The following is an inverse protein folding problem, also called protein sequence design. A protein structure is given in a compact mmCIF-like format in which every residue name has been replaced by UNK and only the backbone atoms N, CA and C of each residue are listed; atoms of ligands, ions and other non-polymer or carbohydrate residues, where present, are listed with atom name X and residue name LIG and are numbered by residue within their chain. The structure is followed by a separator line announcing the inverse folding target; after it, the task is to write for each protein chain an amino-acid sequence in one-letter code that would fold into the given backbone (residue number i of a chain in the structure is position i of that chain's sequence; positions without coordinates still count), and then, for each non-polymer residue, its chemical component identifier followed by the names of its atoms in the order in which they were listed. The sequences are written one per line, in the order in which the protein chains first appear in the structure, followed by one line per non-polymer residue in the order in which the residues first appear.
data_IF_861026804093
#
_entry.id   IF_861026804093
#
_cell.length_a   1.000
_cell.length_b   1.000
_cell.length_c   1.000
_cell.angle_alpha   90.00
_cell.angle_beta   90.00
_cell.angle_gamma   90.00
#
_symmetry.space_group_name_H-M   'P 1'
#
loop_
_entity.id
_entity.type
_entity.pdbx_description
1 polymer ?
#
# COMPACT_ATOMS: atom_id res chain seq x y z
N UNK A 1 3.77 19.43 15.65
CA UNK A 1 4.49 19.91 14.39
C UNK A 1 3.20 20.16 13.23
N UNK A 2 2.06 19.41 13.26
CA UNK A 2 1.39 19.46 11.97
C UNK A 2 0.03 20.51 12.72
N UNK A 3 -0.47 20.32 13.47
CA UNK A 3 -1.31 21.20 14.63
C UNK A 3 -0.55 22.63 14.72
N UNK A 4 0.90 22.76 15.09
CA UNK A 4 1.46 23.83 15.47
C UNK A 4 1.89 24.61 14.17
N UNK A 5 1.42 24.50 13.09
CA UNK A 5 1.37 25.36 11.45
C UNK A 5 0.20 25.15 10.95
N UNK A 6 -0.79 24.47 11.72
CA UNK A 6 -2.24 24.47 11.07
C UNK A 6 -2.50 24.26 10.19
N UNK A 7 -2.02 23.34 9.96
CA UNK A 7 -2.45 21.94 8.63
C UNK A 7 -3.58 20.77 9.77
N UNK A 8 -3.50 20.85 10.41
CA UNK A 8 -4.23 20.02 11.19
C UNK A 8 -5.29 21.02 12.38
N UNK A 9 -6.37 19.97 12.87
CA UNK A 9 -7.74 20.50 13.49
C UNK A 9 -7.89 19.24 14.64
N UNK A 10 -8.17 20.07 15.77
CA UNK A 10 -8.94 19.21 16.51
C UNK A 10 -10.68 18.68 16.77
N UNK A 11 -11.24 17.75 16.62
CA UNK A 11 -12.82 17.92 16.58
C UNK A 11 -13.40 16.74 18.24
N UNK A 12 -13.82 16.88 18.63
CA UNK A 12 -14.97 15.50 19.58
C UNK A 12 -13.18 14.99 20.20
N UNK A 13 -12.15 15.38 19.78
CA UNK A 13 -10.84 14.37 20.86
C UNK A 13 -10.19 13.48 19.33
N UNK A 14 -10.84 13.82 18.14
CA UNK A 14 -9.76 12.89 17.25
C UNK A 14 -8.86 14.17 16.64
N UNK A 15 -8.28 14.20 15.80
CA UNK A 15 -7.45 15.40 15.22
C UNK A 15 -7.25 14.94 13.68
N UNK A 16 -7.43 16.07 12.83
CA UNK A 16 -8.00 15.62 11.14
C UNK A 16 -6.87 16.70 10.69
N UNK A 17 -6.22 15.86 9.48
CA UNK A 17 -5.13 17.07 8.52
C UNK A 17 -5.94 17.38 7.43
N UNK A 18 -6.12 18.95 7.59
CA UNK A 18 -6.83 19.72 6.62
C UNK A 18 -6.13 19.73 5.42
N UNK A 19 -6.48 18.78 4.38
CA UNK A 19 -6.16 18.76 3.14
C UNK A 19 -6.53 20.51 2.00
N UNK A 20 -7.48 20.62 1.97
CA UNK A 20 -7.72 22.61 1.97
C UNK A 20 -6.63 23.04 2.05
N UNK A 21 -6.57 23.14 3.64
CA UNK A 21 -5.56 24.05 3.72
C UNK A 21 -4.44 23.96 3.57
N UNK A 22 -3.84 22.86 3.45
CA UNK A 22 -2.33 22.33 2.87
C UNK A 22 -2.61 22.84 1.41
N UNK A 23 -3.50 22.31 0.54
CA UNK A 23 -3.55 22.39 -1.02
C UNK A 23 -3.38 23.90 -1.53
N UNK A 24 -3.51 24.80 -0.53
CA UNK A 24 -3.21 26.30 -0.67
C UNK A 24 -1.60 26.35 -1.06
N UNK A 25 -0.61 25.86 -0.60
CA UNK A 25 0.77 26.19 -0.86
C UNK A 25 1.42 25.22 -0.85
N UNK A 26 0.77 23.72 -1.13
CA UNK A 26 1.20 22.87 -1.92
C UNK A 26 0.40 21.88 -2.80
N UNK A 27 0.92 20.43 -3.09
CA UNK A 27 0.21 20.20 -4.48
C UNK A 27 -0.63 18.65 -3.55
N UNK A 28 -1.87 18.70 -3.24
CA UNK A 28 -1.99 17.46 -2.42
C UNK A 28 -2.77 16.82 -3.71
N UNK A 29 -1.87 15.56 -3.97
CA UNK A 29 -2.70 14.48 -5.59
C UNK A 29 -1.46 14.84 -6.32
N UNK A 30 -0.23 15.41 -6.10
CA UNK A 30 1.15 15.23 -7.01
C UNK A 30 1.48 13.67 -7.14
N UNK A 31 1.41 12.55 -6.41
CA UNK A 31 2.13 11.14 -6.65
C UNK A 31 0.66 10.69 -7.77
N UNK A 32 -0.46 10.73 -6.95
CA UNK A 32 -1.55 10.33 -8.03
C UNK A 32 -1.64 10.82 -9.10
N UNK A 33 -1.59 11.94 -9.50
CA UNK A 33 -2.37 13.13 -10.59
C UNK A 33 -3.61 13.20 -10.23
N UNK A 34 -3.53 13.03 -8.96
CA UNK A 34 -5.86 13.24 -8.84
C UNK A 34 -5.72 14.65 -8.47
N UNK A 35 -6.25 15.73 -8.96
CA UNK A 35 -7.21 16.74 -8.65
C UNK A 35 -7.70 16.80 -7.52
N UNK A 36 -7.40 17.69 -6.63
CA UNK A 36 -7.98 17.47 -5.08
C UNK A 36 -9.92 18.91 -6.05
N UNK A 37 -10.21 19.56 -6.66
CA UNK A 37 -11.43 19.43 -6.78
C UNK A 37 -12.02 18.23 -7.33
N UNK A 38 -11.62 17.47 -8.49
CA UNK A 38 -12.03 16.45 -8.69
C UNK A 38 -12.59 15.14 -7.47
N UNK A 39 -11.39 15.60 -7.00
CA UNK A 39 -11.87 14.38 -5.46
C UNK A 39 -12.88 14.66 -4.92
N UNK A 40 -13.30 16.20 -4.35
CA UNK A 40 -14.53 16.38 -4.07
C UNK A 40 -15.70 16.33 -4.34
N UNK A 41 -15.80 16.97 -6.00
CA UNK A 41 -16.86 16.37 -6.64
C UNK A 41 -17.23 15.28 -7.01
N UNK A 42 -16.57 13.70 -6.61
CA UNK A 42 -16.76 12.59 -6.89
C UNK A 42 -16.97 11.91 -5.29
N UNK A 43 -16.84 12.92 -4.15
CA UNK A 43 -17.21 12.04 -2.81
C UNK A 43 -18.51 11.72 -2.43
N UNK A 44 -19.11 10.36 -2.22
CA UNK A 44 -20.32 9.83 -2.27
C UNK A 44 -20.84 10.49 -0.80
N UNK A 45 -21.22 11.04 -0.02
CA UNK A 45 -21.72 11.04 1.36
C UNK A 45 -21.67 10.03 2.03
N UNK A 46 -20.83 9.65 3.18
CA UNK A 46 -20.53 8.47 4.05
C UNK A 46 -20.50 9.12 5.11
N UNK A 47 -21.76 8.48 6.08
CA UNK A 47 -22.16 8.33 7.15
C UNK A 47 -21.20 8.90 8.35
N UNK A 48 -20.08 8.77 8.17
CA UNK A 48 -18.98 8.92 9.41
C UNK A 48 -18.07 10.33 8.41
N UNK A 49 -18.90 10.91 7.89
CA UNK A 49 -17.97 12.16 7.66
C UNK A 49 -18.89 13.61 8.29
N UNK A 50 -19.66 13.65 9.04
CA UNK A 50 -20.35 14.97 9.67
C UNK A 50 -18.96 15.40 10.79
N UNK A 51 -17.99 15.18 11.44
CA UNK A 51 -17.09 15.42 11.95
C UNK A 51 -16.15 16.56 11.04
N UNK A 52 -16.14 16.22 10.39
CA UNK A 52 -14.71 16.53 9.08
C UNK A 52 -15.24 17.86 8.46
N UNK A 53 -14.20 18.59 8.34
CA UNK A 53 -14.30 19.69 7.35
C UNK A 53 -14.45 19.84 5.99
N UNK A 54 -14.13 19.07 5.97
CA UNK A 54 -14.02 18.39 4.26
C UNK A 54 -14.18 16.34 4.16
N UNK A 55 -14.48 16.22 3.22
CA UNK A 55 -14.65 14.86 3.08
C UNK A 55 -13.58 14.24 2.64
N UNK A 56 -12.36 15.16 2.08
CA UNK A 56 -10.96 14.70 2.05
C UNK A 56 -9.44 14.48 3.05
N UNK A 57 -10.53 15.55 3.99
CA UNK A 57 -9.45 15.08 5.22
C UNK A 57 -9.23 13.83 6.07
N UNK A 58 -8.54 13.51 6.17
CA UNK A 58 -7.71 12.11 6.94
C UNK A 58 -7.93 12.60 8.63
N UNK A 59 -7.54 11.00 9.32
CA UNK A 59 -7.70 10.97 10.30
C UNK A 59 -6.17 11.02 10.79
N UNK A 60 -5.20 12.15 11.72
CA UNK A 60 -3.49 11.69 12.08
C UNK A 60 -4.11 11.12 13.47
N UNK A 61 -5.34 11.09 14.05
CA UNK A 61 -5.72 10.11 15.71
C UNK A 61 -7.10 10.36 15.53
N UNK A 62 -7.57 9.36 15.86
CA UNK A 62 -9.10 8.94 15.92
C UNK A 62 -9.06 8.69 18.15
N UNK A 63 -10.78 8.93 18.03
CA UNK A 63 -10.92 9.17 19.42
C UNK A 63 -10.98 7.28 19.67
N UNK A 64 -10.80 6.72 20.99
CA UNK A 64 -10.99 5.55 21.12
C UNK A 64 -12.57 5.28 21.62
N UNK A 65 -13.23 4.33 21.03
CA UNK A 65 -14.49 3.73 22.15
C UNK A 65 -13.93 2.99 22.84
N UNK A 66 -14.65 2.39 23.82
CA UNK A 66 -14.51 1.65 25.18
C UNK A 66 -14.15 0.73 24.32
N UNK A 67 -14.53 -0.29 23.67
CA UNK A 67 -14.09 -1.54 23.23
C UNK A 67 -13.40 -1.51 22.26
N UNK A 68 -12.45 -0.39 22.44
CA UNK A 68 -11.43 -0.52 20.91
C UNK A 68 -10.04 -1.25 21.75
N UNK A 69 -9.12 -2.28 21.06
CA UNK A 69 -8.12 -3.00 22.32
C UNK A 69 -6.39 -1.94 22.25
N UNK A 70 -6.52 -1.43 20.94
CA UNK A 70 -5.41 -0.54 20.61
C UNK A 70 -5.61 1.08 21.18
N UNK A 71 -5.19 1.31 22.18
CA UNK A 71 -5.71 2.99 21.85
C UNK A 71 -4.90 3.73 23.20
N UNK A 72 -4.20 4.58 23.46
CA UNK A 72 -3.39 5.42 24.11
C UNK A 72 -3.66 6.72 24.97
N UNK A 73 -3.48 6.95 25.49
CA UNK A 73 -3.69 8.53 26.45
C UNK A 73 -2.86 9.60 25.26
N UNK A 74 -3.46 10.66 25.24
CA UNK A 74 -3.01 11.84 24.44
C UNK A 74 -3.49 12.70 24.84
N UNK A 75 -3.14 14.01 24.46
CA UNK A 75 -3.93 15.52 25.03
C UNK A 75 -5.19 15.67 24.67
N UNK A 76 -6.07 14.92 23.76
CA UNK A 76 -7.31 14.88 23.26
C UNK A 76 -7.73 13.84 23.70
N UNK A 77 -7.65 13.43 24.79
CA UNK A 77 -8.02 11.51 25.54
C UNK A 77 -7.27 10.35 24.56
N UNK A 78 -8.02 9.68 24.97
CA UNK A 78 -7.45 7.85 24.55
C UNK A 78 -8.24 7.95 23.43
N UNK A 79 -7.22 7.52 22.02
CA UNK A 79 -7.33 7.33 21.13
C UNK A 79 -6.02 6.30 20.75
N UNK A 80 -5.68 6.70 19.17
CA UNK A 80 -5.20 5.65 17.93
C UNK A 80 -4.66 6.57 16.94
N UNK A 81 -3.59 6.33 16.56
CA UNK A 81 -3.33 6.98 15.33
C UNK A 81 -3.71 6.60 14.12
N UNK A 82 -4.05 7.50 12.82
CA UNK A 82 -4.53 7.09 11.74
C UNK A 82 -3.64 6.31 11.01
N UNK A 83 -3.73 5.38 10.41
CA UNK A 83 -2.64 4.57 9.10
C UNK A 83 -1.47 5.01 8.61
N UNK A 84 -2.02 6.51 8.07
CA UNK A 84 -0.98 7.09 7.72
C UNK A 84 0.40 7.63 8.22
N UNK A 85 -0.17 8.17 9.63
CA UNK A 85 0.62 9.00 10.54
C UNK A 85 1.61 7.82 10.86
N UNK A 86 1.17 6.43 11.10
CA UNK A 86 2.15 5.52 12.06
C UNK A 86 3.34 4.90 10.74
N UNK A 87 3.24 5.01 9.49
CA UNK A 87 4.01 4.97 8.30
C UNK A 87 4.97 6.18 8.15
N UNK A 88 4.52 7.29 8.25
CA UNK A 88 4.86 8.34 8.16
C UNK A 88 6.12 8.29 9.56
N UNK A 89 5.40 8.52 10.68
CA UNK A 89 6.55 7.96 12.20
C UNK A 89 7.72 7.04 12.12
N UNK A 90 7.01 5.88 11.86
CA UNK A 90 8.04 4.90 11.48
C UNK A 90 9.12 5.16 10.33
N UNK A 91 8.83 5.89 9.43
CA UNK A 91 10.18 6.08 8.17
C UNK A 91 10.53 6.77 8.74
N UNK A 92 10.44 8.16 9.29
CA UNK A 92 11.06 9.12 9.34
C UNK A 92 11.74 8.79 10.94
N UNK A 93 11.75 8.17 12.11
CA UNK A 93 12.32 7.23 13.09
C UNK A 93 13.65 7.07 12.63
N UNK A 94 13.44 5.88 11.61
CA UNK A 94 14.49 4.58 11.41
C UNK A 94 15.22 4.95 10.01
N UNK A 95 14.16 5.89 9.28
CA UNK A 95 15.19 6.28 7.94
C UNK A 95 15.77 7.65 7.49
N UNK A 96 15.11 8.31 8.43
CA UNK A 96 15.31 10.14 8.65
C UNK A 96 14.11 10.52 7.83
N UNK A 97 14.24 11.91 8.06
CA UNK A 97 13.35 13.23 6.62
C UNK A 97 13.14 12.52 5.62
N UNK A 98 14.19 12.36 4.88
CA UNK A 98 14.24 11.85 3.42
C UNK A 98 14.75 10.48 3.36
N UNK A 99 14.21 9.32 2.56
CA UNK A 99 14.84 8.45 2.56
C UNK A 99 14.64 7.94 0.76
N UNK A 100 15.60 6.51 0.20
CA UNK A 100 15.32 6.91 -1.11
C UNK A 100 14.21 6.30 -1.78
N UNK A 101 14.07 4.86 -1.17
CA UNK A 101 12.62 4.46 -1.81
C UNK A 101 11.78 3.78 -0.93
N UNK A 102 10.97 4.18 -1.09
CA UNK A 102 9.41 3.69 -0.93
C UNK A 102 8.12 3.05 -1.59
N UNK A 103 7.88 1.41 -1.55
CA UNK A 103 7.44 0.58 -2.21
C UNK A 103 5.81 0.24 -1.61
N UNK A 104 5.09 0.06 -2.50
CA UNK A 104 3.61 -0.06 -2.06
C UNK A 104 2.81 -1.25 -3.53
N UNK A 105 1.37 -1.83 -2.89
CA UNK A 105 0.73 -1.63 -3.91
C UNK A 105 -0.02 -0.43 -4.19
N UNK A 106 -0.31 -1.11 -5.30
CA UNK A 106 -0.72 0.27 -6.78
C UNK A 106 -1.89 1.37 -5.84
N UNK A 107 -2.82 0.17 -4.96
CA UNK A 107 -3.82 0.50 -4.40
C UNK A 107 -3.13 1.50 -3.13
N UNK A 108 -2.43 1.48 -2.94
CA UNK A 108 -1.77 2.54 -1.63
C UNK A 108 -1.43 3.72 -2.04
N UNK A 109 -1.03 3.91 -3.60
CA UNK A 109 -0.50 5.41 -3.97
C UNK A 109 -1.56 6.03 -4.11
N UNK A 110 -3.30 6.30 -4.34
CA UNK A 110 -4.13 6.74 -2.98
C UNK A 110 -4.65 6.31 -2.24
N UNK A 111 -5.13 6.42 -1.07
CA UNK A 111 -5.28 7.55 -0.56
C UNK A 111 -3.88 7.90 -0.01
N UNK A 112 -3.39 6.32 0.84
CA UNK A 112 -2.19 5.95 1.51
C UNK A 112 -0.99 7.33 1.39
N UNK A 113 -0.32 6.75 0.13
CA UNK A 113 1.07 7.24 0.10
C UNK A 113 0.73 8.78 -0.41
N UNK A 114 -0.14 9.44 -0.41
CA UNK A 114 -0.23 10.64 -0.62
C UNK A 114 -0.40 11.35 0.40
N UNK A 115 -1.31 10.71 1.38
CA UNK A 115 -1.44 11.01 2.62
C UNK A 115 -0.13 11.24 3.68
N UNK A 116 0.87 10.29 2.99
CA UNK A 116 2.35 10.20 3.63
C UNK A 116 2.96 11.35 3.07
N UNK A 117 2.45 11.89 2.17
CA UNK A 117 3.70 12.75 1.14
C UNK A 117 3.48 14.09 2.30
N UNK A 118 1.98 14.38 1.99
CA UNK A 118 1.21 15.40 3.11
C UNK A 118 1.52 15.48 4.39
N UNK A 119 1.40 14.96 4.94
CA UNK A 119 2.02 14.82 6.59
C UNK A 119 3.78 15.50 6.52
N UNK A 120 4.54 14.09 6.09
CA UNK A 120 6.31 14.60 5.62
C UNK A 120 6.01 16.30 5.45
N UNK A 121 5.04 16.93 4.56
CA UNK A 121 5.36 18.02 3.87
C UNK A 121 4.80 19.49 4.68
N UNK A 122 4.20 19.10 5.28
CA UNK A 122 3.70 19.53 6.50
C UNK A 122 3.93 19.63 7.59
N UNK A 123 4.98 18.54 7.84
CA UNK A 123 5.58 18.69 9.25
C UNK A 123 7.09 19.18 8.76
N UNK A 124 7.82 18.83 7.59
CA UNK A 124 9.07 19.01 7.42
C UNK A 124 9.34 19.83 6.16
N UNK A 125 8.48 20.08 5.47
CA UNK A 125 8.74 21.15 4.41
C UNK A 125 9.15 20.90 3.19
N UNK A 126 9.31 19.61 2.86
CA UNK A 126 10.11 18.61 1.24
C UNK A 126 9.46 17.29 1.40
N UNK A 127 9.61 16.04 0.66
CA UNK A 127 9.15 15.53 0.07
C UNK A 127 10.05 14.48 0.86
N UNK A 128 9.60 13.04 1.32
CA UNK A 128 9.85 12.12 2.29
C UNK A 128 10.39 11.41 1.36
N UNK A 129 10.34 10.88 0.17
CA UNK A 129 10.67 9.50 -0.49
C UNK A 129 11.71 10.25 -1.88
N UNK A 130 12.26 9.91 -2.03
CA UNK A 130 13.18 10.37 -3.58
C UNK A 130 12.34 9.36 -4.70
N UNK A 131 12.00 8.19 -4.70
CA UNK A 131 11.44 7.27 -5.73
C UNK A 131 10.29 6.42 -5.17
N UNK A 132 9.02 6.80 -5.39
CA UNK A 132 8.02 5.67 -5.31
C UNK A 132 7.86 4.52 -6.20
N UNK A 133 7.34 3.33 -6.06
CA UNK A 133 7.58 2.21 -6.81
C UNK A 133 5.96 1.71 -6.12
N UNK A 134 5.06 1.50 -7.47
CA UNK A 134 4.08 0.68 -6.51
C UNK A 134 3.86 -0.53 -7.80
N UNK A 135 3.89 -1.90 -6.92
CA UNK A 135 3.14 -2.93 -7.49
C UNK A 135 2.21 -3.05 -8.10
N UNK A 136 1.56 -3.87 -9.49
CA UNK A 136 0.17 -3.82 -9.26
C UNK A 136 -0.24 -5.07 -8.79
N UNK A 137 -1.64 -5.75 -8.97
CA UNK A 137 -2.60 -6.58 -8.37
C UNK A 137 -1.55 -7.86 -8.50
N UNK A 138 -1.44 -9.03 -7.90
CA UNK A 138 -1.63 -10.21 -8.41
C UNK A 138 -2.89 -11.25 -8.06
N UNK A 139 -4.04 -11.78 -9.19
CA UNK A 139 -4.74 -12.08 -9.61
C UNK A 139 -4.70 -13.35 -9.41
N UNK A 140 -5.57 -14.31 -9.24
CA UNK A 140 -5.55 -15.90 -8.93
C UNK A 140 -6.86 -16.27 -10.34
N UNK A 141 -6.27 -16.73 -10.84
CA UNK A 141 -7.62 -17.29 -12.10
C UNK A 141 -8.22 -16.08 -12.73
N UNK A 142 -7.53 -14.70 -12.84
CA UNK A 142 -7.97 -13.48 -13.48
C UNK A 142 -9.00 -12.93 -12.66
N UNK A 143 -9.12 -13.20 -11.44
CA UNK A 143 -9.87 -12.67 -10.23
C UNK A 143 -8.89 -12.35 -9.16
N UNK A 144 -9.72 -11.17 -8.58
CA UNK A 144 -9.25 -10.73 -7.05
C UNK A 144 -8.73 -11.75 -6.17
N UNK A 145 -7.42 -12.00 -5.71
CA UNK A 145 -7.57 -12.63 -4.46
C UNK A 145 -7.94 -12.12 -3.15
N UNK A 146 -8.61 -12.89 -2.26
CA UNK A 146 -9.60 -12.36 -1.03
C UNK A 146 -9.80 -13.54 -0.01
N UNK A 147 -9.24 -13.53 0.87
CA UNK A 147 -10.11 -14.78 1.67
C UNK A 147 -11.33 -15.03 1.81
N UNK A 148 -12.04 -13.74 1.74
CA UNK A 148 -13.85 -13.46 2.40
C UNK A 148 -14.31 -13.81 0.80
N UNK A 149 -13.68 -14.40 -0.01
CA UNK A 149 -14.56 -14.99 -1.72
C UNK A 149 -14.23 -16.45 -1.33
N UNK A 150 -13.07 -17.05 -0.75
CA UNK A 150 -12.48 -18.08 -0.81
C UNK A 150 -11.40 -18.22 -2.19
N UNK A 151 -11.12 -17.10 -2.57
CA UNK A 151 -10.03 -17.09 -3.70
C UNK A 151 -8.48 -16.85 -3.66
N UNK A 152 -7.93 -17.65 -2.89
CA UNK A 152 -6.94 -17.60 -1.89
C UNK A 152 -5.90 -18.42 -2.12
N UNK A 153 -4.27 -18.66 -2.22
CA UNK A 153 -3.65 -19.68 -2.25
C UNK A 153 -2.27 -19.05 -1.17
N UNK A 154 -2.11 -19.78 -0.39
CA UNK A 154 -0.95 -19.61 0.45
C UNK A 154 0.44 -20.18 -0.44
N UNK A 155 1.79 -19.52 -0.22
CA UNK A 155 2.93 -20.18 -0.93
C UNK A 155 3.02 -21.83 -0.05
N UNK A 156 3.24 -21.87 1.09
CA UNK A 156 3.02 -22.81 1.73
C UNK A 156 1.91 -24.33 0.46
N UNK A 157 0.83 -23.83 0.58
CA UNK A 157 0.24 -24.62 -0.55
C UNK A 157 0.42 -25.09 -1.79
N UNK A 158 1.08 -23.85 -2.56
CA UNK A 158 1.80 -23.73 -3.93
C UNK A 158 2.76 -24.85 -3.83
N UNK A 159 3.48 -24.93 -3.08
CA UNK A 159 4.75 -25.75 -2.35
C UNK A 159 4.38 -27.05 -2.10
N UNK A 160 3.42 -27.47 -1.35
CA UNK A 160 2.79 -28.92 -0.76
C UNK A 160 2.15 -29.25 -2.12
N UNK A 161 1.23 -28.34 -2.87
CA UNK A 161 0.44 -29.33 -3.85
C UNK A 161 -1.05 -29.46 -2.65
N UNK A 162 -1.45 -29.32 -1.57
CA UNK A 162 -2.07 -29.41 -1.25
C UNK A 162 -3.03 -28.49 -1.35
N UNK A 163 -3.75 -27.78 -2.24
CA UNK A 163 -5.01 -26.91 -2.69
C UNK A 163 -5.89 -27.98 -3.92
N UNK A 164 -7.18 -27.03 -4.15
CA UNK A 164 -7.96 -27.06 -5.23
C UNK A 164 -7.75 -26.29 -6.44
N UNK A 165 -6.65 -25.77 -6.45
CA UNK A 165 -6.73 -24.64 -7.48
C UNK A 165 -5.66 -24.63 -8.48
N UNK A 166 -4.08 -25.53 -7.98
CA UNK A 166 -2.83 -25.78 -8.72
C UNK A 166 -3.35 -27.72 -9.03
N UNK A 167 -2.70 -27.98 -10.34
CA UNK A 167 -2.82 -29.52 -10.67
C UNK A 167 -2.07 -30.43 -9.81
N UNK A 168 -0.86 -29.31 -9.50
CA UNK A 168 0.56 -30.32 -8.52
C UNK A 168 1.40 -29.32 -7.81
N UNK A 169 2.42 -29.59 -6.80
CA UNK A 169 3.26 -28.36 -6.69
C UNK A 169 3.98 -28.05 -7.17
N UNK A 170 4.42 -26.92 -7.22
CA UNK A 170 5.22 -25.68 -8.21
C UNK A 170 6.22 -25.74 -6.71
N UNK A 171 8.01 -25.73 -7.36
CA UNK A 171 9.04 -25.18 -6.79
C UNK A 171 9.09 -23.93 -6.29
N UNK A 172 9.69 -23.65 -5.44
CA UNK A 172 9.75 -21.63 -5.20
C UNK A 172 10.32 -21.17 -6.37
N UNK A 173 11.10 -21.81 -6.73
CA UNK A 173 12.01 -21.43 -7.84
C UNK A 173 11.53 -21.11 -9.16
N UNK A 174 10.43 -22.00 -9.24
CA UNK A 174 9.52 -21.93 -10.61
C UNK A 174 8.86 -20.49 -10.30
N UNK A 175 7.82 -20.81 -8.87
CA UNK A 175 6.76 -19.33 -8.25
C UNK A 175 7.88 -17.94 -8.32
N UNK A 176 9.37 -18.29 -8.16
CA UNK A 176 9.94 -16.86 -7.88
C UNK A 176 10.23 -15.94 -9.80
N UNK A 177 10.48 -17.56 -10.58
CA UNK A 177 10.57 -16.99 -12.14
C UNK A 177 9.28 -16.57 -12.56
N UNK A 178 8.09 -17.51 -12.47
CA UNK A 178 7.03 -16.91 -13.10
C UNK A 178 6.48 -15.29 -12.49
N UNK A 179 7.12 -14.58 -11.41
CA UNK A 179 6.42 -14.06 -10.58
C UNK A 179 7.54 -12.47 -11.66
N UNK A 180 8.88 -12.90 -11.47
CA UNK A 180 10.09 -12.21 -12.40
C UNK A 180 10.06 -12.09 -13.69
N UNK A 181 9.22 -12.78 -14.60
CA UNK A 181 8.74 -13.20 -15.98
C UNK A 181 7.96 -11.44 -15.90
N UNK A 182 7.17 -10.68 -15.63
CA UNK A 182 6.70 -9.41 -15.70
C UNK A 182 6.75 -8.07 -15.22
N UNK A 183 6.42 -6.90 -15.20
CA UNK A 183 7.06 -6.03 -15.13
C UNK A 183 6.40 -5.93 -14.06
N UNK A 184 6.66 -5.18 -12.76
CA UNK A 184 6.13 -4.75 -11.81
C UNK A 184 4.76 -4.21 -11.38
N UNK A 185 4.66 -3.15 -12.52
CA UNK A 185 3.52 -2.12 -12.40
C UNK A 185 2.21 -2.98 -13.30
N UNK A 186 2.68 -3.96 -14.02
CA UNK A 186 1.60 -5.09 -14.71
C UNK A 186 0.67 -5.81 -13.82
N UNK A 187 -0.64 -6.31 -13.96
CA UNK A 187 -1.74 -7.18 -13.41
C UNK A 187 -0.80 -8.48 -13.70
N UNK A 188 -0.92 -9.60 -12.35
CA UNK A 188 0.10 -11.20 -12.85
C UNK A 188 -1.25 -11.68 -12.15
N UNK A 189 -1.60 -12.48 -13.16
CA UNK A 189 -2.33 -13.52 -12.79
C UNK A 189 -1.70 -15.08 -12.85
N UNK A 190 -2.29 -15.45 -11.97
CA UNK A 190 -1.75 -16.41 -11.07
C UNK A 190 -2.13 -17.79 -11.32
N UNK A 191 -1.94 -18.67 -12.46
CA UNK A 191 -3.08 -19.93 -12.32
C UNK A 191 -1.70 -21.07 -12.89
N UNK A 192 -2.25 -22.15 -12.64
CA UNK A 192 -1.93 -23.29 -13.00
C UNK A 192 -1.42 -23.60 -14.62
N UNK A 193 -2.08 -23.25 -15.30
CA UNK A 193 -1.25 -23.40 -17.04
C UNK A 193 -0.28 -22.04 -16.90
N UNK A 194 -0.01 -20.54 -16.38
CA UNK A 194 0.92 -20.06 -16.52
C UNK A 194 2.01 -20.37 -15.40
N UNK A 195 1.61 -20.66 -14.83
CA UNK A 195 2.92 -22.03 -13.49
C UNK A 195 3.46 -22.85 -14.49
N UNK A 196 2.53 -23.83 -14.81
CA UNK A 196 3.60 -24.80 -15.69
C UNK A 196 3.95 -24.44 -17.08
N UNK A 197 3.61 -23.12 -17.60
CA UNK A 197 4.59 -22.62 -18.96
C UNK A 197 5.99 -22.13 -18.02
N UNK A 198 6.10 -21.31 -16.79
CA UNK A 198 6.83 -20.90 -16.41
C UNK A 198 8.24 -21.80 -15.73
N UNK A 199 7.43 -23.12 -15.57
CA UNK A 199 7.92 -24.21 -14.76
C UNK A 199 9.16 -24.58 -16.06
N UNK A 200 8.55 -25.35 -17.69
CA UNK A 200 9.22 -25.68 -18.70
C UNK A 200 10.27 -24.52 -19.14
N UNK A 201 9.93 -23.19 -18.78
CA UNK A 201 11.05 -22.43 -19.59
C UNK A 201 11.87 -22.08 -18.81
N UNK A 202 11.78 -22.50 -17.03
CA UNK A 202 12.77 -21.99 -15.96
C UNK A 202 13.61 -23.73 -15.98
N UNK A 203 12.88 -24.48 -16.07
CA UNK A 203 13.43 -25.79 -16.60
C UNK A 203 14.56 -25.91 -17.89
N UNK A 204 14.42 -25.23 -19.08
CA UNK A 204 15.30 -24.99 -20.25
C UNK A 204 16.13 -23.81 -19.80
N UNK A 205 15.61 -23.08 -19.00
CA UNK A 205 17.06 -21.87 -19.02
C UNK A 205 17.81 -22.80 -18.10
N UNK A 206 17.65 -23.61 -17.22
CA UNK A 206 18.74 -24.56 -15.72
C UNK A 206 19.51 -25.35 -17.02
N UNK A 207 18.64 -26.59 -17.75
CA UNK A 207 19.50 -27.29 -18.88
C UNK A 207 20.74 -26.34 -19.23
N UNK A 208 20.10 -24.93 -19.77
CA UNK A 208 21.29 -24.47 -21.01
C UNK A 208 22.37 -24.01 -20.14
N UNK A 209 22.02 -23.75 -18.55
CA UNK A 209 23.37 -23.67 -17.74
C UNK A 209 24.29 -24.70 -17.64
N UNK A 210 23.31 -25.64 -17.22
CA UNK A 210 23.99 -26.84 -17.05
C UNK A 210 25.10 -27.67 -18.33
N UNK A 211 24.29 -27.45 -19.61
CA UNK A 211 24.88 -27.54 -20.75
C UNK A 211 26.54 -26.56 -20.93
N UNK A 212 26.14 -25.21 -20.13
CA UNK A 212 27.35 -24.51 -20.25
C UNK A 212 28.51 -24.64 -19.78
N UNK A 213 28.36 -25.14 -18.35
CA UNK A 213 29.12 -25.74 -17.54
C UNK A 213 29.67 -26.80 -17.83
N UNK A 214 29.41 -27.51 -18.29
CA UNK A 214 29.77 -28.87 -19.26
C UNK A 214 30.74 -28.72 -20.45
N UNK A 215 30.83 -27.48 -21.13
CA UNK A 215 31.58 -26.82 -22.59
C UNK A 215 32.94 -27.03 -22.07
N UNK A 216 34.14 -27.81 -23.03
CA UNK A 216 35.51 -28.52 -22.82
C UNK A 216 35.90 -26.99 -22.96
#
# INVERSE_FOLDING_TARGET
NILEKGYAYEINGSVYFDVEKFNKTNEYGKLSGRKLEDMIANTRELAAQDEKKSPQDFALWKKAEAQHIMRWPSPWGDGFPGWHLECTAMSTKYLGETFDIHGGGMDLKFPHHECEIAQAEACNGHAPVKYWLHANMLTLNGKKMAKSTGNNILPNEMFSGENNILSKPYTPSVVRFFMMQAHYTSILDLSDEALSASEKGFQKLMDTIDSMDNLP
#
